data_IF_525392091388
#
_entry.id   IF_525392091388
#
_cell.length_a   1.000
_cell.length_b   1.000
_cell.length_c   1.000
_cell.angle_alpha   90.00
_cell.angle_beta   90.00
_cell.angle_gamma   90.00
#
_symmetry.space_group_name_H-M   'P 1'
#
loop_
_entity.id
_entity.type
_entity.pdbx_description
1 polymer ?
#
# COMPACT_ATOMS: atom_id res chain seq x y z
N UNK A 1 -34.50 -33.01 -15.11
CA UNK A 1 -33.38 -33.41 -13.34
C UNK A 1 -33.94 -32.12 -13.09
N UNK A 2 -34.98 -32.55 -12.19
CA UNK A 2 -35.02 -31.64 -10.59
C UNK A 2 -34.50 -31.21 -9.88
N UNK A 3 -33.88 -30.35 -9.75
CA UNK A 3 -32.58 -29.57 -8.97
C UNK A 3 -33.51 -28.99 -7.58
N UNK A 4 -33.44 -29.85 -6.53
CA UNK A 4 -33.80 -30.00 -5.34
C UNK A 4 -32.48 -28.83 -4.50
N UNK A 5 -33.33 -27.78 -4.79
CA UNK A 5 -32.91 -25.77 -4.12
C UNK A 5 -32.81 -26.87 -2.45
N UNK A 6 -31.26 -26.78 -2.37
CA UNK A 6 -30.69 -27.41 -0.79
C UNK A 6 -30.96 -25.73 -0.34
N UNK A 7 -31.46 -25.45 0.93
CA UNK A 7 -31.67 -24.71 1.77
C UNK A 7 -30.11 -24.14 2.47
N UNK A 8 -30.04 -23.25 2.54
CA UNK A 8 -28.38 -22.70 3.50
C UNK A 8 -28.29 -23.04 4.40
N UNK A 9 -29.87 -23.34 5.34
CA UNK A 9 -29.62 -23.69 6.44
C UNK A 9 -29.73 -24.83 6.79
N UNK A 10 -29.37 -25.92 5.76
CA UNK A 10 -29.80 -27.23 5.63
C UNK A 10 -28.29 -27.45 6.16
N UNK A 11 -27.17 -26.95 5.50
CA UNK A 11 -25.55 -27.43 5.28
C UNK A 11 -24.70 -27.29 6.60
N UNK A 12 -24.02 -28.09 6.99
CA UNK A 12 -23.34 -28.01 7.60
C UNK A 12 -22.42 -26.67 8.20
N UNK A 13 -22.42 -26.56 9.39
CA UNK A 13 -21.03 -25.44 9.88
C UNK A 13 -19.82 -24.72 8.72
N UNK A 14 -19.24 -26.27 8.99
CA UNK A 14 -17.64 -26.17 8.29
C UNK A 14 -18.11 -25.64 6.85
N UNK A 15 -19.27 -25.97 6.14
CA UNK A 15 -19.69 -25.82 5.07
C UNK A 15 -19.98 -24.40 4.77
N UNK A 16 -20.97 -24.13 5.52
CA UNK A 16 -20.98 -22.51 5.74
C UNK A 16 -19.93 -21.75 6.30
N UNK A 17 -18.68 -22.08 6.94
CA UNK A 17 -17.57 -21.50 6.78
C UNK A 17 -16.53 -20.91 5.98
N UNK A 18 -16.66 -22.44 5.21
CA UNK A 18 -15.93 -22.32 3.81
C UNK A 18 -16.46 -21.37 2.70
N UNK A 19 -18.11 -21.82 2.58
CA UNK A 19 -18.63 -20.84 1.56
C UNK A 19 -18.41 -18.90 2.21
N UNK A 20 -18.58 -18.95 3.74
CA UNK A 20 -18.31 -17.22 3.83
C UNK A 20 -17.13 -16.77 4.36
N UNK A 21 -16.20 -17.56 3.86
CA UNK A 21 -14.71 -17.52 4.07
C UNK A 21 -14.09 -16.20 3.08
N UNK A 22 -15.32 -16.57 1.67
CA UNK A 22 -14.84 -15.77 0.72
C UNK A 22 -15.21 -14.87 0.61
N UNK A 23 -16.32 -14.37 1.43
CA UNK A 23 -16.70 -12.71 1.81
C UNK A 23 -15.88 -11.94 2.03
N UNK A 24 -16.15 -10.59 2.14
CA UNK A 24 -15.57 -9.72 3.35
C UNK A 24 -15.92 -9.84 4.40
N UNK A 25 -15.34 -10.09 5.52
CA UNK A 25 -15.73 -10.04 7.08
C UNK A 25 -16.80 -8.79 7.23
N UNK A 26 -16.52 -7.67 7.16
CA UNK A 26 -18.06 -6.59 7.13
C UNK A 26 -19.50 -7.21 6.55
N UNK A 27 -19.30 -7.66 5.20
CA UNK A 27 -20.72 -8.28 4.63
C UNK A 27 -20.75 -9.64 5.08
N UNK A 28 -20.26 -10.26 5.62
CA UNK A 28 -20.85 -11.66 6.52
C UNK A 28 -21.77 -11.10 8.02
N UNK A 29 -20.76 -10.03 8.57
CA UNK A 29 -21.28 -9.76 9.72
C UNK A 29 -22.74 -9.04 9.70
N UNK A 30 -22.85 -8.09 8.30
CA UNK A 30 -23.84 -7.04 8.49
C UNK A 30 -25.15 -8.10 7.93
N UNK A 31 -24.60 -8.68 6.92
CA UNK A 31 -25.62 -10.30 6.44
C UNK A 31 -26.36 -10.85 7.19
N UNK A 32 -25.67 -11.38 8.25
CA UNK A 32 -26.08 -12.81 8.89
C UNK A 32 -26.27 -12.47 10.46
N UNK A 33 -25.95 -10.91 10.57
CA UNK A 33 -26.22 -10.61 12.36
C UNK A 33 -27.38 -9.86 12.85
N UNK A 34 -27.90 -10.87 13.49
CA UNK A 34 -29.86 -10.77 13.66
C UNK A 34 -30.84 -11.30 12.46
N UNK A 35 -30.78 -12.29 11.87
CA UNK A 35 -31.15 -12.88 10.96
C UNK A 35 -31.81 -14.08 11.61
N UNK A 36 -30.71 -15.56 12.16
CA UNK A 36 -30.82 -16.37 12.95
C UNK A 36 -29.54 -16.92 14.02
N UNK A 37 -30.15 -17.89 14.69
CA UNK A 37 -29.93 -17.80 16.28
C UNK A 37 -27.83 -18.47 15.71
N UNK A 38 -28.17 -19.49 14.90
CA UNK A 38 -27.49 -20.38 14.07
C UNK A 38 -26.20 -19.40 13.34
N UNK A 39 -26.34 -18.67 12.72
CA UNK A 39 -25.92 -17.74 11.88
C UNK A 39 -25.51 -16.66 12.57
N UNK A 40 -25.92 -16.63 13.57
CA UNK A 40 -25.28 -15.29 14.36
C UNK A 40 -23.93 -15.60 15.11
N UNK A 41 -24.34 -17.44 15.58
CA UNK A 41 -22.93 -17.85 16.05
C UNK A 41 -21.83 -18.32 15.11
N UNK A 42 -21.85 -18.38 13.53
CA UNK A 42 -20.94 -18.28 12.52
C UNK A 42 -20.46 -16.97 12.86
N UNK A 43 -20.90 -15.80 12.75
CA UNK A 43 -20.87 -14.52 11.99
C UNK A 43 -19.72 -14.40 13.53
N UNK A 44 -20.31 -14.48 14.72
CA UNK A 44 -19.08 -14.17 15.84
C UNK A 44 -17.81 -14.82 16.39
N UNK A 45 -18.05 -15.72 15.19
CA UNK A 45 -16.36 -16.92 15.03
C UNK A 45 -15.38 -15.80 14.61
N UNK A 46 -14.07 -15.98 15.17
CA UNK A 46 -12.63 -15.71 15.50
C UNK A 46 -12.45 -14.45 14.07
N UNK A 47 -12.94 -16.02 13.11
CA UNK A 47 -12.49 -15.72 11.74
C UNK A 47 -12.64 -14.59 10.96
N UNK A 48 -13.70 -14.41 11.21
CA UNK A 48 -14.66 -12.77 11.13
C UNK A 48 -14.55 -11.52 11.60
N UNK A 49 -14.38 -11.73 12.95
CA UNK A 49 -14.31 -10.69 13.76
C UNK A 49 -12.98 -10.14 14.75
N UNK A 50 -11.96 -11.03 14.38
CA UNK A 50 -10.35 -10.45 15.03
C UNK A 50 -9.85 -9.22 14.10
N UNK A 51 -10.22 -9.49 12.74
CA UNK A 51 -9.62 -8.93 12.04
C UNK A 51 -10.53 -7.74 11.02
N UNK A 52 -11.23 -6.43 11.27
CA UNK A 52 -12.04 -6.04 10.68
C UNK A 52 -11.56 -5.16 9.16
N UNK A 53 -12.53 -5.20 8.45
CA UNK A 53 -11.65 -4.02 7.45
C UNK A 53 -12.77 -3.34 6.90
N UNK A 54 -13.19 -1.85 7.87
CA UNK A 54 -14.19 -1.02 7.79
C UNK A 54 -14.23 -0.47 6.56
N UNK A 55 -13.94 -0.78 5.45
CA UNK A 55 -14.67 0.45 4.06
C UNK A 55 -14.61 -0.75 2.97
N UNK A 56 -14.96 -0.52 1.44
CA UNK A 56 -14.69 -1.22 0.86
C UNK A 56 -13.95 -0.86 -0.25
N UNK A 57 -13.03 -2.10 -0.71
CA UNK A 57 -12.36 -1.90 -1.60
C UNK A 57 -12.47 -2.47 -2.85
N UNK A 58 -12.61 -1.51 -3.92
CA UNK A 58 -12.73 -2.20 -5.36
C UNK A 58 -11.47 -3.08 -5.72
N UNK A 59 -11.81 -3.32 -7.26
CA UNK A 59 -11.05 -4.57 -7.86
C UNK A 59 -9.66 -3.92 -8.52
N UNK A 60 -10.07 -2.16 -8.98
CA UNK A 60 -8.83 -1.01 -9.37
C UNK A 60 -8.35 -0.82 -7.97
N UNK A 61 -8.31 -1.18 -6.82
CA UNK A 61 -7.55 -0.77 -5.78
C UNK A 61 -7.96 0.48 -4.84
N UNK A 62 -9.24 1.33 -5.23
CA UNK A 62 -9.92 2.06 -4.45
C UNK A 62 -10.15 1.73 -3.39
N UNK A 63 -10.07 2.46 -2.30
CA UNK A 63 -10.71 2.23 -1.10
C UNK A 63 -11.82 3.38 -0.81
N UNK A 64 -12.91 3.22 -0.72
CA UNK A 64 -14.43 3.21 -0.52
C UNK A 64 -14.96 3.55 0.79
N UNK A 65 -15.12 4.59 1.17
CA UNK A 65 -15.95 4.84 2.84
C UNK A 65 -17.22 3.67 2.74
N UNK A 66 -17.34 2.64 3.66
CA UNK A 66 -18.92 2.34 3.67
C UNK A 66 -20.00 3.35 4.13
N UNK A 67 -21.22 3.23 3.60
CA UNK A 67 -22.33 3.92 3.30
C UNK A 67 -22.69 4.15 4.68
N UNK A 68 -22.94 5.53 4.81
CA UNK A 68 -23.85 5.75 6.58
C UNK A 68 -24.56 4.33 7.58
N UNK A 69 -25.80 3.72 6.44
CA UNK A 69 -26.36 2.92 7.31
C UNK A 69 -25.78 1.85 7.14
N UNK A 70 -24.91 1.73 7.16
CA UNK A 70 -23.99 0.09 6.90
C UNK A 70 -23.50 0.31 8.41
N UNK A 71 -22.56 1.62 8.62
CA UNK A 71 -22.06 1.75 9.74
C UNK A 71 -23.29 1.87 11.16
N UNK A 72 -23.90 2.50 10.74
CA UNK A 72 -25.06 2.93 11.30
C UNK A 72 -25.48 1.42 12.16
N UNK A 73 -25.51 0.34 11.51
CA UNK A 73 -26.30 -0.55 11.64
C UNK A 73 -25.08 -1.78 12.67
N UNK A 74 -23.68 -1.49 12.12
CA UNK A 74 -22.51 -1.99 12.51
C UNK A 74 -22.73 -1.18 14.08
N UNK A 75 -22.12 -0.17 14.05
CA UNK A 75 -22.38 0.62 15.39
C UNK A 75 -23.23 0.37 16.07
N UNK A 76 -24.90 0.13 16.23
CA UNK A 76 -25.78 0.13 16.90
C UNK A 76 -26.44 -1.41 17.63
N UNK A 77 -25.76 -2.29 16.49
CA UNK A 77 -26.42 -3.83 16.81
C UNK A 77 -25.30 -4.80 16.45
N UNK A 78 -23.59 -4.72 15.74
CA UNK A 78 -23.03 -5.76 15.69
C UNK A 78 -21.54 -5.33 16.62
N UNK A 79 -21.10 -4.18 16.67
CA UNK A 79 -20.03 -3.60 17.03
C UNK A 79 -19.96 -4.15 19.20
N UNK A 80 -21.28 -4.02 19.80
CA UNK A 80 -21.26 -4.02 21.14
C UNK A 80 -21.36 -5.93 21.14
N UNK A 81 -21.60 -6.62 20.03
CA UNK A 81 -21.38 -7.80 20.29
C UNK A 81 -20.00 -8.26 20.04
N UNK A 82 -19.32 -7.60 19.71
CA UNK A 82 -18.03 -7.92 18.79
C UNK A 82 -16.37 -7.27 19.30
N UNK A 83 -16.58 -5.95 20.16
CA UNK A 83 -15.65 -5.23 20.03
C UNK A 83 -14.70 -5.44 20.97
N UNK A 84 -14.82 -6.83 21.81
CA UNK A 84 -13.84 -7.13 22.67
C UNK A 84 -13.16 -8.48 22.21
N UNK A 85 -13.61 -9.06 20.90
CA UNK A 85 -13.00 -9.70 19.93
C UNK A 85 -11.75 -9.32 18.68
N UNK A 86 -12.34 -7.93 18.77
CA UNK A 86 -11.40 -7.19 17.83
C UNK A 86 -9.69 -7.07 18.01
N UNK A 87 -9.09 -7.82 16.85
CA UNK A 87 -7.91 -7.21 17.39
C UNK A 87 -6.96 -6.45 16.44
N UNK A 88 -7.70 -6.44 15.02
CA UNK A 88 -6.96 -5.34 14.28
C UNK A 88 -8.37 -4.93 13.38
N UNK A 89 -8.18 -3.78 13.37
CA UNK A 89 -8.90 -2.65 12.56
C UNK A 89 -8.44 -1.98 10.94
N UNK A 90 -8.84 -1.97 10.22
CA UNK A 90 -8.52 -1.34 8.60
C UNK A 90 -9.54 -0.20 9.23
N UNK A 91 -9.38 0.70 8.39
CA UNK A 91 -10.46 2.24 8.68
C UNK A 91 -9.33 2.93 7.30
N UNK A 92 -10.71 3.56 6.86
CA UNK A 92 -10.36 4.72 6.05
C UNK A 92 -10.47 6.15 6.82
N UNK A 93 -9.62 7.23 6.17
CA UNK A 93 -9.89 8.63 6.29
C UNK A 93 -11.34 8.98 7.43
N UNK A 94 -12.55 8.96 6.40
CA UNK A 94 -13.87 9.50 6.99
C UNK A 94 -14.31 9.01 8.20
N UNK A 95 -14.26 7.63 8.63
CA UNK A 95 -14.64 6.79 9.03
C UNK A 95 -13.62 6.47 10.58
N UNK A 96 -12.34 6.96 10.71
CA UNK A 96 -11.54 6.88 11.53
C UNK A 96 -12.51 7.08 13.02
N UNK A 97 -12.55 8.34 12.96
CA UNK A 97 -13.04 9.12 14.35
C UNK A 97 -14.51 8.35 14.94
N UNK A 98 -15.30 8.38 13.89
CA UNK A 98 -16.47 7.81 14.45
C UNK A 98 -16.28 6.45 14.87
N UNK A 99 -15.75 5.31 14.51
CA UNK A 99 -15.33 3.96 14.72
C UNK A 99 -14.66 4.26 16.37
N UNK A 100 -13.43 4.79 16.09
CA UNK A 100 -12.66 4.34 17.16
C UNK A 100 -12.90 5.12 18.54
N UNK A 101 -14.07 6.39 18.14
CA UNK A 101 -14.95 7.03 19.68
C UNK A 101 -15.93 5.45 20.00
N UNK A 102 -16.58 4.87 19.13
CA UNK A 102 -17.51 4.40 19.23
C UNK A 102 -17.79 3.11 20.67
N UNK A 103 -16.39 2.83 20.68
CA UNK A 103 -16.33 1.80 22.07
C UNK A 103 -14.98 1.50 22.23
N UNK A 104 -14.55 0.63 23.32
CA UNK A 104 -13.66 0.75 23.64
C UNK A 104 -13.24 -1.08 23.48
N UNK A 105 -12.00 -1.05 22.81
CA UNK A 105 -11.71 -2.29 21.67
C UNK A 105 -10.17 -2.52 22.67
N UNK A 106 -10.62 -3.52 23.58
CA UNK A 106 -9.67 -4.04 24.98
C UNK A 106 -8.47 -4.96 24.41
N UNK A 107 -8.57 -5.54 23.01
CA UNK A 107 -8.26 -6.27 22.33
C UNK A 107 -7.38 -6.17 21.41
N UNK A 108 -7.40 -4.72 21.14
CA UNK A 108 -6.68 -3.77 19.93
C UNK A 108 -5.03 -3.97 19.73
N UNK A 109 -4.72 -4.43 18.84
CA UNK A 109 -3.04 -4.43 18.77
C UNK A 109 -2.82 -3.80 17.45
N UNK A 110 -3.46 -3.36 16.57
CA UNK A 110 -3.02 -3.16 15.06
C UNK A 110 -4.35 -2.49 14.96
N UNK A 111 -3.54 -1.14 13.57
CA UNK A 111 -4.64 -0.27 12.85
C UNK A 111 -3.80 -0.46 11.59
N UNK A 112 -4.69 -0.04 10.62
CA UNK A 112 -4.41 -0.07 9.30
C UNK A 112 -5.14 1.38 9.04
N UNK A 113 -4.68 2.09 8.70
CA UNK A 113 -5.31 3.32 8.03
C UNK A 113 -4.90 3.58 6.37
N UNK A 114 -5.87 3.80 5.56
CA UNK A 114 -6.13 3.94 4.16
C UNK A 114 -7.00 5.30 3.13
N UNK A 115 -6.25 5.20 2.99
CA UNK A 115 -6.26 6.43 1.76
C UNK A 115 -6.38 7.67 2.74
N UNK A 116 -5.67 7.81 3.82
CA UNK A 116 -5.53 8.91 4.74
C UNK A 116 -5.65 10.40 3.93
N UNK A 117 -6.65 11.37 3.98
CA UNK A 117 -5.88 12.69 3.49
C UNK A 117 -4.97 13.47 4.49
N UNK A 118 -4.06 14.39 3.96
CA UNK A 118 -2.82 14.57 5.08
C UNK A 118 -3.65 15.36 6.26
N UNK A 119 -4.38 16.31 5.94
CA UNK A 119 -4.86 17.12 6.68
C UNK A 119 -5.78 16.11 7.65
N UNK A 120 -6.63 15.30 7.70
CA UNK A 120 -7.03 14.22 8.59
C UNK A 120 -6.13 13.37 9.31
N UNK A 121 -5.00 13.23 8.78
CA UNK A 121 -3.53 12.53 9.08
C UNK A 121 -3.35 13.42 10.24
N UNK A 122 -3.22 14.28 10.23
CA UNK A 122 -2.63 15.97 10.94
C UNK A 122 -3.71 16.00 12.12
N UNK A 123 -5.37 15.74 11.53
CA UNK A 123 -5.80 16.09 13.01
C UNK A 123 -5.77 14.76 14.08
N UNK A 124 -5.57 13.42 13.21
CA UNK A 124 -5.83 11.93 14.33
C UNK A 124 -4.73 12.35 15.05
N UNK A 125 -3.32 12.75 14.58
CA UNK A 125 -2.31 13.24 15.53
C UNK A 125 -1.86 13.73 15.53
N UNK A 126 -2.92 15.02 15.85
CA UNK A 126 -2.51 16.03 16.26
C UNK A 126 -3.21 16.62 17.67
N UNK A 127 -4.73 15.99 17.23
CA UNK A 127 -5.82 16.59 18.55
C UNK A 127 -5.19 15.66 19.70
N UNK A 128 -4.92 16.14 20.94
CA UNK A 128 -4.55 15.37 22.18
C UNK A 128 -6.26 14.29 22.00
N UNK A 129 -7.17 14.89 21.95
CA UNK A 129 -8.82 14.10 22.12
C UNK A 129 -9.15 13.20 20.50
N UNK A 130 -8.26 12.91 19.78
CA UNK A 130 -8.25 12.04 19.01
C UNK A 130 -8.62 10.71 19.68
N UNK A 131 -9.19 9.70 18.87
CA UNK A 131 -9.27 8.60 19.72
C UNK A 131 -8.16 7.55 18.97
N UNK A 132 -7.15 7.87 18.44
CA UNK A 132 -5.82 7.35 18.07
C UNK A 132 -4.79 7.66 19.21
N UNK A 133 -4.70 8.95 19.72
CA UNK A 133 -4.13 9.21 20.91
C UNK A 133 -4.61 8.63 21.96
N UNK A 134 -5.56 7.83 22.11
CA UNK A 134 -6.04 6.79 23.68
C UNK A 134 -5.79 5.53 23.39
N UNK A 135 -5.55 5.39 22.31
CA UNK A 135 -4.82 3.47 21.90
C UNK A 135 -3.64 3.69 21.80
N UNK A 136 -2.96 4.76 22.14
CA UNK A 136 -1.59 4.38 21.45
C UNK A 136 -0.64 3.74 22.48
N UNK A 137 -0.99 3.34 23.67
CA UNK A 137 -0.53 2.31 24.75
C UNK A 137 -1.09 0.65 24.41
N UNK A 138 -1.60 0.81 23.44
CA UNK A 138 -2.51 -1.10 22.86
C UNK A 138 -1.94 -1.34 21.42
N UNK A 139 -1.71 0.00 20.78
CA UNK A 139 -1.55 -0.67 19.53
C UNK A 139 0.30 -0.45 19.22
N UNK A 140 0.31 -2.22 18.94
CA UNK A 140 1.90 -2.56 18.59
C UNK A 140 2.18 -2.31 17.04
N UNK A 141 1.27 -2.09 16.13
CA UNK A 141 0.99 -2.43 14.89
C UNK A 141 0.33 -0.91 14.21
N UNK A 142 1.29 -0.85 13.31
CA UNK A 142 0.39 0.54 12.79
C UNK A 142 0.98 0.64 10.96
N UNK A 143 -0.20 0.58 10.46
CA UNK A 143 0.65 0.71 8.62
C UNK A 143 -0.87 2.14 8.46
N UNK A 144 0.28 3.14 7.32
CA UNK A 144 -0.46 4.08 7.08
C UNK A 144 -0.20 4.11 5.72
N UNK A 145 -0.92 4.09 4.73
CA UNK A 145 -1.09 4.16 3.80
C UNK A 145 -1.89 5.58 3.37
N UNK A 146 -1.56 6.53 2.80
CA UNK A 146 -1.44 7.95 2.99
C UNK A 146 -1.86 7.96 0.63
N UNK A 147 -2.43 8.26 0.78
CA UNK A 147 -3.37 9.09 -0.76
C UNK A 147 -3.65 10.08 -1.37
N UNK A 148 -3.22 10.64 -1.99
CA UNK A 148 -3.67 11.89 -2.39
C UNK A 148 -4.54 12.15 -3.55
N UNK A 149 -5.40 11.32 -3.95
CA UNK A 149 -6.54 10.99 -4.56
C UNK A 149 -7.32 12.89 -4.93
N UNK A 150 -6.59 13.67 -4.43
CA UNK A 150 -7.48 15.09 -5.08
C UNK A 150 -6.30 15.92 -5.42
N UNK A 151 -6.48 16.10 -6.86
CA UNK A 151 -5.30 17.21 -6.99
C UNK A 151 -5.95 18.61 -7.13
N UNK A 152 -6.53 18.87 -6.10
CA UNK A 152 -7.72 20.41 -6.09
C UNK A 152 -7.07 20.73 -4.65
N UNK A 153 -5.60 21.37 -4.78
CA UNK A 153 -5.31 22.66 -4.13
C UNK A 153 -5.71 22.51 -2.52
N UNK A 154 -4.89 21.32 -1.50
CA UNK A 154 -4.55 20.99 -0.09
C UNK A 154 -3.32 20.84 0.35
N UNK A 155 -2.78 20.56 1.73
CA UNK A 155 -1.84 21.03 1.99
C UNK A 155 -0.63 19.61 1.75
N UNK A 156 0.39 20.29 1.74
CA UNK A 156 1.59 18.74 1.17
C UNK A 156 1.77 17.75 2.36
N UNK A 157 1.99 16.82 1.26
CA UNK A 157 2.59 14.94 2.64
C UNK A 157 3.45 15.74 3.27
N UNK A 158 4.61 16.40 3.13
CA UNK A 158 5.70 17.17 3.76
C UNK A 158 4.58 17.80 5.41
N UNK A 159 3.99 18.13 5.31
CA UNK A 159 3.28 18.79 6.21
C UNK A 159 2.18 17.56 7.05
N UNK A 160 1.80 16.48 6.87
CA UNK A 160 1.71 15.00 7.61
C UNK A 160 3.30 14.73 8.24
N UNK A 161 4.05 14.95 7.66
CA UNK A 161 5.16 14.40 8.24
C UNK A 161 5.79 15.29 9.14
N UNK A 162 5.76 16.22 9.17
CA UNK A 162 6.41 17.48 10.11
C UNK A 162 5.81 17.80 11.03
N UNK A 163 4.44 16.94 11.14
CA UNK A 163 3.42 16.78 12.30
C UNK A 163 3.32 15.65 12.87
N UNK A 164 3.72 14.37 11.85
CA UNK A 164 4.07 13.19 12.50
C UNK A 164 5.27 13.07 13.84
N UNK A 165 6.21 13.97 13.44
CA UNK A 165 8.13 14.05 13.90
C UNK A 165 7.68 14.96 14.71
N UNK A 166 6.75 15.93 15.17
CA UNK A 166 6.81 17.14 16.28
C UNK A 166 5.80 16.40 16.98
N UNK A 167 4.58 15.68 16.94
CA UNK A 167 4.11 15.10 18.07
C UNK A 167 4.44 13.89 18.12
N UNK A 168 4.85 12.84 17.88
CA UNK A 168 5.64 11.81 18.94
C UNK A 168 6.38 12.35 19.67
N UNK A 169 6.94 13.31 19.49
CA UNK A 169 8.21 14.14 20.74
C UNK A 169 6.95 14.88 21.88
N UNK A 170 5.90 14.86 21.88
CA UNK A 170 5.14 15.08 22.75
C UNK A 170 4.01 14.66 23.52
N UNK A 171 3.52 13.10 23.47
CA UNK A 171 3.22 12.09 23.21
C UNK A 171 3.89 11.48 24.89
N UNK A 172 4.66 12.21 25.33
CA UNK A 172 4.86 11.97 26.76
C UNK A 172 5.15 12.59 27.68
N UNK A 173 4.96 13.69 27.27
CA UNK A 173 4.83 15.23 27.86
C UNK A 173 3.73 16.51 28.32
N UNK A 174 3.15 16.38 29.39
CA UNK A 174 2.03 17.08 29.12
C UNK A 174 2.27 18.33 29.70
N UNK A 175 1.27 19.06 28.90
CA UNK A 175 0.76 20.99 29.21
C UNK A 175 2.37 21.23 29.04
N UNK A 176 1.26 22.38 27.71
CA UNK A 176 1.36 23.98 27.42
C UNK A 176 0.89 24.39 25.92
N UNK A 177 -0.02 24.78 25.84
CA UNK A 177 -0.39 25.86 25.15
C UNK A 177 0.53 26.23 23.67
N UNK A 178 -0.76 26.32 22.34
CA UNK A 178 -0.76 27.53 21.51
C UNK A 178 -0.38 27.36 19.95
N UNK A 179 -1.05 27.43 19.38
CA UNK A 179 -1.48 27.46 18.01
C UNK A 179 -1.01 27.31 17.22
N UNK A 180 -1.34 26.64 15.94
CA UNK A 180 -1.07 27.19 14.27
C UNK A 180 -0.53 28.55 13.65
N UNK A 181 0.34 28.54 12.84
CA UNK A 181 0.02 28.16 11.40
C UNK A 181 1.51 28.39 10.78
N UNK A 182 1.50 27.60 9.67
CA UNK A 182 2.64 27.60 8.86
C UNK A 182 3.59 27.83 8.41
N UNK A 183 5.01 27.69 7.57
CA UNK A 183 6.21 28.31 6.88
C UNK A 183 7.32 29.22 8.58
N UNK A 184 7.77 27.74 9.28
CA UNK A 184 9.46 27.99 9.51
C UNK A 184 9.91 26.23 9.79
N UNK A 185 11.09 25.94 9.92
CA UNK A 185 11.78 25.00 10.48
C UNK A 185 11.65 24.91 11.73
N UNK A 186 10.53 24.05 12.00
CA UNK A 186 10.39 23.64 13.58
C UNK A 186 12.13 23.24 14.01
N UNK A 187 12.56 23.70 15.16
CA UNK A 187 13.61 23.46 15.72
C UNK A 187 13.11 21.57 16.46
N UNK A 188 12.88 21.04 15.97
CA UNK A 188 12.57 19.92 16.87
C UNK A 188 13.45 18.91 17.88
N UNK A 189 12.85 19.14 19.32
CA UNK A 189 13.89 18.45 19.87
C UNK A 189 14.31 16.93 19.94
N UNK A 190 15.43 16.77 19.46
CA UNK A 190 15.49 15.23 18.54
C UNK A 190 15.90 14.31 19.84
N UNK A 191 15.12 14.48 21.00
CA UNK A 191 15.69 13.68 22.31
C UNK A 191 15.04 12.14 21.91
N UNK A 192 13.33 12.03 22.25
CA UNK A 192 12.72 11.05 22.87
C UNK A 192 12.03 10.42 21.95
N UNK A 193 12.38 8.76 22.41
CA UNK A 193 12.37 7.60 21.93
C UNK A 193 10.90 7.03 22.00
N UNK A 194 10.37 6.30 20.78
CA UNK A 194 8.69 5.36 20.42
C UNK A 194 9.17 3.71 20.88
N UNK A 195 9.01 3.90 22.23
CA UNK A 195 9.02 2.10 22.32
C UNK A 195 9.09 1.17 22.52
N UNK A 196 6.73 1.37 22.24
CA UNK A 196 6.17 0.04 22.35
C UNK A 196 6.06 -0.29 20.63
N UNK A 197 6.19 0.24 19.51
CA UNK A 197 5.75 0.15 18.69
C UNK A 197 6.46 -0.91 18.01
N UNK A 198 6.34 -2.12 17.34
CA UNK A 198 6.90 -3.06 16.68
C UNK A 198 7.00 -3.63 15.12
N UNK A 199 6.11 -2.94 14.81
CA UNK A 199 5.91 -3.10 13.30
C UNK A 199 5.32 -2.02 12.65
N UNK A 200 5.84 -1.72 12.23
CA UNK A 200 5.65 -0.08 11.18
C UNK A 200 5.95 -0.04 9.66
N UNK A 201 4.66 -0.11 8.92
CA UNK A 201 4.97 -0.02 7.49
C UNK A 201 4.11 1.70 7.40
N UNK A 202 5.04 2.22 6.52
CA UNK A 202 4.86 3.58 5.93
C UNK A 202 4.65 3.50 4.12
N UNK A 203 3.38 3.67 3.57
CA UNK A 203 3.18 3.73 1.94
C UNK A 203 2.66 4.67 1.32
N UNK A 204 3.80 5.34 0.98
CA UNK A 204 3.47 6.67 -0.28
C UNK A 204 3.64 6.12 -1.72
N UNK A 205 2.68 6.53 -2.46
CA UNK A 205 2.71 6.53 -4.07
C UNK A 205 3.09 8.21 -4.46
N UNK A 206 3.11 9.00 -3.39
CA UNK A 206 3.49 10.43 -4.26
C UNK A 206 4.95 10.49 -3.81
N UNK A 207 5.66 11.57 -4.66
CA UNK A 207 6.79 11.81 -4.38
C UNK A 207 7.37 12.07 -3.58
N UNK A 208 7.91 12.49 -2.56
CA UNK A 208 8.01 13.00 -1.55
C UNK A 208 9.63 13.77 -0.71
N UNK A 209 10.06 15.06 -1.16
CA UNK A 209 11.01 15.79 -0.74
C UNK A 209 11.71 15.79 0.99
N UNK A 210 11.12 15.00 1.70
CA UNK A 210 10.95 15.27 2.90
C UNK A 210 11.40 13.93 3.58
N UNK A 211 12.29 12.84 3.06
CA UNK A 211 13.03 11.69 3.12
C UNK A 211 14.60 11.90 4.64
N UNK A 212 14.74 12.64 3.96
CA UNK A 212 16.32 12.69 5.17
C UNK A 212 15.39 13.76 6.10
N UNK A 213 14.60 14.54 6.17
CA UNK A 213 13.81 15.89 6.81
C UNK A 213 13.34 15.33 7.88
N UNK A 214 12.45 14.34 7.29
CA UNK A 214 11.09 14.09 8.21
C UNK A 214 11.32 12.44 8.49
N UNK A 215 11.04 11.55 7.38
CA UNK A 215 10.86 10.26 7.42
C UNK A 215 12.16 8.94 8.46
N UNK A 216 13.42 9.69 7.90
CA UNK A 216 14.25 8.95 8.35
C UNK A 216 14.87 9.39 9.95
N UNK A 217 14.82 10.66 10.26
CA UNK A 217 14.59 11.04 11.62
C UNK A 217 13.29 10.52 12.39
N UNK A 218 12.25 10.38 11.94
CA UNK A 218 11.23 9.46 12.65
C UNK A 218 11.16 7.91 12.91
N UNK A 219 11.79 7.24 11.72
CA UNK A 219 12.80 6.14 11.88
C UNK A 219 13.56 5.41 12.73
N UNK A 220 13.94 6.74 12.91
CA UNK A 220 15.18 6.49 14.04
C UNK A 220 14.84 6.69 15.71
N UNK A 221 13.52 7.14 15.36
CA UNK A 221 13.01 7.46 17.32
C UNK A 221 12.13 6.22 17.33
N UNK A 222 11.39 4.99 15.77
CA UNK A 222 11.31 3.92 16.41
C UNK A 222 12.41 2.77 16.49
N UNK A 223 13.06 3.20 17.54
CA UNK A 223 14.85 1.73 17.71
C UNK A 223 13.74 0.56 18.26
N UNK A 224 12.78 0.28 18.94
CA UNK A 224 12.14 -1.09 19.02
C UNK A 224 11.98 -1.95 18.04
N UNK A 225 11.16 -1.18 16.49
CA UNK A 225 11.09 -1.72 15.68
C UNK A 225 11.45 -3.28 15.53
N UNK A 226 10.92 -4.59 15.37
CA UNK A 226 10.95 -5.89 14.76
C UNK A 226 11.14 -5.70 13.53
N UNK A 227 10.05 -5.06 12.63
CA UNK A 227 9.53 -5.17 11.05
C UNK A 227 9.23 -3.94 10.79
N UNK A 228 9.81 -3.72 9.62
CA UNK A 228 9.59 -2.23 8.98
C UNK A 228 9.21 -2.65 7.12
N UNK A 229 8.43 -2.15 7.07
CA UNK A 229 8.18 -1.87 5.94
C UNK A 229 7.99 -0.67 4.72
N UNK A 230 8.55 -0.03 4.04
CA UNK A 230 8.75 1.57 3.29
C UNK A 230 8.68 0.93 1.97
N UNK A 231 7.43 1.12 1.47
CA UNK A 231 6.93 1.47 0.11
C UNK A 231 7.07 3.64 -0.10
N UNK A 232 8.15 4.22 -0.78
CA UNK A 232 8.30 5.43 -0.99
C UNK A 232 8.56 5.51 -2.26
N UNK A 233 8.48 6.81 -2.98
CA UNK A 233 8.57 7.58 -4.19
C UNK A 233 9.59 8.64 -3.18
N UNK A 234 11.26 8.99 -3.51
CA UNK A 234 11.11 10.35 -3.21
C UNK A 234 12.07 11.06 -4.16
N UNK A 235 11.74 11.96 -3.98
CA UNK A 235 12.40 13.52 -5.11
C UNK A 235 13.15 14.41 -4.59
N UNK A 236 14.37 14.91 -5.23
CA UNK A 236 14.42 16.41 -4.61
C UNK A 236 15.85 16.07 -4.08
N UNK A 237 16.46 14.23 -3.84
CA UNK A 237 17.66 14.16 -2.89
C UNK A 237 18.61 14.58 -3.22
N UNK A 238 19.62 14.79 -2.36
CA UNK A 238 21.01 15.44 -2.84
C UNK A 238 21.89 14.05 -2.94
N UNK A 239 21.25 13.28 -2.52
CA UNK A 239 22.60 11.99 -2.82
C UNK A 239 21.56 10.73 -2.96
N UNK A 240 21.83 9.57 -3.77
CA UNK A 240 21.17 8.44 -4.41
C UNK A 240 20.86 7.92 -3.22
N UNK A 241 19.27 7.19 -3.39
CA UNK A 241 19.51 6.12 -2.24
C UNK A 241 20.25 4.80 -2.49
N UNK A 242 21.27 4.48 -2.59
CA UNK A 242 22.60 3.04 -2.39
C UNK A 242 21.84 2.33 -0.67
N UNK A 243 22.25 0.86 -0.76
CA UNK A 243 22.70 0.38 0.32
C UNK A 243 23.35 0.55 1.59
N UNK A 244 24.17 1.53 0.87
CA UNK A 244 24.98 1.65 2.06
C UNK A 244 24.50 3.08 2.59
N UNK A 245 23.95 3.57 1.88
CA UNK A 245 22.64 4.55 2.75
C UNK A 245 21.66 4.08 3.39
N UNK A 246 21.01 2.99 3.20
CA UNK A 246 19.79 2.33 3.66
C UNK A 246 20.60 1.52 4.81
N UNK A 247 21.95 0.80 4.92
CA UNK A 247 22.71 0.42 6.00
C UNK A 247 23.32 1.30 7.03
N UNK A 248 23.58 2.46 6.42
CA UNK A 248 23.99 3.65 7.21
C UNK A 248 23.07 3.94 8.09
N UNK A 249 21.87 4.33 7.51
CA UNK A 249 20.67 5.41 7.53
C UNK A 249 19.48 4.36 8.90
N UNK A 250 19.38 3.19 7.91
CA UNK A 250 18.06 2.61 8.37
C UNK A 250 18.67 1.52 9.40
N UNK A 251 19.74 0.43 9.21
CA UNK A 251 19.77 -1.23 9.80
C UNK A 251 20.92 -0.79 10.69
N UNK A 252 22.19 0.03 10.73
CA UNK A 252 22.74 0.64 11.92
C UNK A 252 22.22 1.43 13.16
N UNK A 253 21.13 2.00 12.91
CA UNK A 253 19.98 2.52 13.86
C UNK A 253 18.79 1.33 14.64
N UNK A 254 18.42 0.47 13.42
CA UNK A 254 17.53 -0.43 14.06
C UNK A 254 17.80 -1.61 14.97
N UNK A 255 18.78 -1.31 15.58
CA UNK A 255 19.37 -2.80 16.38
C UNK A 255 18.51 -4.42 16.37
N UNK A 256 17.09 -3.66 16.87
CA UNK A 256 15.55 -4.85 16.91
C UNK A 256 15.10 -5.32 15.71
N UNK A 257 15.45 -4.84 14.33
CA UNK A 257 15.12 -4.91 13.09
C UNK A 257 15.33 -6.23 12.63
N UNK A 258 14.47 -7.24 12.49
CA UNK A 258 14.45 -8.29 11.90
C UNK A 258 14.09 -8.55 10.82
N UNK A 259 13.14 -8.02 10.10
CA UNK A 259 12.30 -7.94 8.92
C UNK A 259 12.03 -6.24 8.49
N UNK A 260 12.80 -6.27 7.30
CA UNK A 260 12.65 -5.18 6.44
C UNK A 260 12.80 -5.35 5.03
N UNK A 261 11.39 -5.05 4.39
CA UNK A 261 10.74 -4.78 3.40
C UNK A 261 10.78 -3.52 2.75
N UNK A 262 11.61 -3.29 1.62
CA UNK A 262 11.69 -1.94 1.02
C UNK A 262 11.23 -1.72 -0.93
N UNK A 263 10.48 -0.76 -0.88
CA UNK A 263 10.11 -0.71 -2.30
C UNK A 263 10.81 0.81 -2.43
N UNK A 264 11.60 1.10 -2.57
CA UNK A 264 11.75 2.85 -2.57
C UNK A 264 12.02 3.26 -4.28
N UNK A 265 11.91 4.18 -4.87
CA UNK A 265 12.07 4.93 -5.85
C UNK A 265 12.78 6.07 -5.57
N UNK A 266 13.61 6.82 -5.83
CA UNK A 266 14.06 7.62 -5.94
C UNK A 266 14.56 8.28 -7.08
N UNK A 267 14.34 10.11 -7.07
CA UNK A 267 15.30 10.78 -8.23
C UNK A 267 15.97 11.68 -7.85
N UNK A 268 16.71 11.60 -8.87
CA UNK A 268 17.89 12.80 -8.20
C UNK A 268 18.02 13.98 -9.45
N UNK A 269 17.83 15.02 -8.31
CA UNK A 269 18.13 16.33 -9.75
C UNK A 269 19.31 16.59 -10.56
N UNK A 270 19.97 16.06 -10.82
CA UNK A 270 20.97 16.00 -11.76
C UNK A 270 21.76 17.23 -12.34
N UNK A 271 20.70 18.87 -12.07
CA UNK A 271 21.33 19.75 -12.30
C UNK A 271 22.61 20.76 -11.95
N UNK A 272 23.31 19.89 -10.55
CA UNK A 272 24.42 20.24 -10.65
C UNK A 272 25.76 19.35 -9.99
N UNK A 273 25.72 18.05 -10.27
CA UNK A 273 26.48 17.08 -9.81
C UNK A 273 27.07 16.73 -10.37
N UNK A 274 28.60 17.45 -10.52
CA UNK A 274 29.98 16.65 -11.27
C UNK A 274 30.53 15.02 -11.79
N UNK A 275 30.02 14.85 -10.91
CA UNK A 275 30.50 13.42 -10.42
C UNK A 275 29.08 12.06 -10.58
N UNK A 276 29.26 11.54 -11.69
CA UNK A 276 28.06 10.40 -11.52
C UNK A 276 29.12 9.00 -10.88
N UNK A 277 28.60 8.64 -10.06
CA UNK A 277 28.76 7.74 -9.59
C UNK A 277 29.20 6.44 -10.07
N UNK A 278 30.57 5.94 -10.39
CA UNK A 278 30.97 4.62 -11.27
C UNK A 278 29.39 4.03 -11.31
N UNK A 279 29.08 3.14 -12.77
CA UNK A 279 28.50 1.82 -13.43
C UNK A 279 28.95 0.94 -12.27
N UNK A 280 29.91 0.52 -11.83
CA UNK A 280 30.32 -0.27 -10.82
C UNK A 280 29.86 -0.02 -9.47
N UNK A 281 29.50 0.80 -9.00
CA UNK A 281 28.81 1.25 -7.40
C UNK A 281 27.68 0.83 -7.77
N UNK A 282 26.53 1.53 -8.83
CA UNK A 282 25.52 0.96 -9.11
C UNK A 282 25.02 -0.74 -9.22
N UNK A 283 26.13 -0.95 -10.25
CA UNK A 283 25.62 -2.47 -10.32
C UNK A 283 25.58 -3.54 -9.39
N UNK A 284 26.28 -3.52 -8.43
CA UNK A 284 26.66 -4.46 -7.68
C UNK A 284 25.04 -4.55 -6.53
N UNK A 285 24.55 -3.91 -6.18
CA UNK A 285 23.56 -3.58 -5.29
C UNK A 285 21.83 -3.06 -5.73
N UNK A 286 22.26 -2.29 -7.22
CA UNK A 286 21.01 -0.86 -7.41
C UNK A 286 20.85 -1.02 -8.74
N UNK A 287 19.71 -0.32 -9.37
CA UNK A 287 19.62 0.00 -10.64
C UNK A 287 19.21 1.51 -10.49
N UNK A 288 20.26 2.05 -11.06
CA UNK A 288 20.19 3.59 -11.60
C UNK A 288 19.67 3.92 -13.40
N UNK A 289 18.45 4.51 -13.82
CA UNK A 289 18.49 4.69 -14.97
C UNK A 289 19.11 6.05 -15.47
N UNK A 290 18.87 6.15 -16.81
CA UNK A 290 19.87 7.20 -17.73
C UNK A 290 19.31 8.77 -17.30
N UNK A 291 18.28 8.59 -16.63
CA UNK A 291 17.54 9.99 -16.28
C UNK A 291 17.99 10.77 -14.50
N UNK A 292 18.74 9.40 -14.12
CA UNK A 292 19.09 9.70 -12.63
C UNK A 292 17.88 9.49 -11.51
N UNK A 293 17.52 8.27 -11.94
CA UNK A 293 16.12 7.69 -11.11
C UNK A 293 16.86 6.40 -10.61
N UNK A 294 16.63 6.36 -9.26
CA UNK A 294 17.29 4.52 -8.48
C UNK A 294 16.14 4.37 -7.94
N UNK A 295 16.05 2.71 -8.53
CA UNK A 295 15.01 1.78 -7.81
C UNK A 295 15.28 0.60 -6.95
N UNK A 296 15.29 1.05 -5.86
CA UNK A 296 15.86 -0.05 -4.63
C UNK A 296 14.68 -0.73 -4.03
N UNK A 297 14.86 -2.12 -3.88
CA UNK A 297 14.00 -2.99 -3.72
C UNK A 297 14.15 -4.55 -2.63
N UNK A 298 13.70 -4.81 -1.30
CA UNK A 298 14.03 -6.00 -0.78
C UNK A 298 14.45 -6.97 -1.36
N UNK A 299 15.08 -8.06 -1.01
CA UNK A 299 15.34 -9.24 -1.97
C UNK A 299 15.17 -10.05 -0.69
N UNK A 300 14.33 -11.61 -0.85
CA UNK A 300 13.55 -11.62 -1.81
C UNK A 300 12.16 -10.08 -1.94
N UNK A 301 12.14 -10.31 -3.27
CA UNK A 301 10.74 -8.89 -2.98
C UNK A 301 9.51 -9.44 -2.56
N UNK A 302 8.90 -9.38 -1.73
CA UNK A 302 7.72 -9.72 -0.87
C UNK A 302 6.34 -8.99 -1.05
N UNK A 303 6.49 -8.03 -1.64
CA UNK A 303 5.24 -6.91 -1.64
C UNK A 303 4.22 -7.30 -3.22
N UNK A 304 2.99 -7.18 -3.22
CA UNK A 304 1.52 -7.24 -3.60
C UNK A 304 1.91 -6.71 -4.94
N UNK A 305 2.39 -5.90 -5.12
CA UNK A 305 2.63 -4.87 -6.42
C UNK A 305 4.25 -4.56 -6.49
N UNK A 306 4.24 -4.21 -8.30
CA UNK A 306 5.26 -3.88 -8.29
C UNK A 306 5.04 -2.47 -9.59
N UNK A 307 5.33 -1.22 -9.23
CA UNK A 307 4.58 0.05 -9.71
C UNK A 307 5.63 0.67 -10.58
N UNK A 308 5.29 1.24 -11.55
CA UNK A 308 6.23 2.03 -12.97
C UNK A 308 7.21 1.54 -13.41
N UNK A 309 7.37 0.27 -13.97
CA UNK A 309 7.94 -0.54 -14.74
C UNK A 309 8.27 -0.01 -16.20
N UNK A 310 9.88 0.75 -15.96
CA UNK A 310 10.50 1.33 -17.45
C UNK A 310 10.74 0.48 -18.21
N UNK A 311 10.87 0.30 -19.75
CA UNK A 311 11.67 -0.71 -20.36
C UNK A 311 12.98 -1.13 -20.30
N UNK A 312 13.70 -0.46 -19.18
CA UNK A 312 14.78 -1.01 -18.78
C UNK A 312 14.65 -2.42 -17.36
N UNK A 313 14.01 -2.56 -17.34
CA UNK A 313 13.05 -3.88 -16.81
C UNK A 313 14.13 -5.23 -17.36
N UNK A 314 14.80 -5.33 -16.22
CA UNK A 314 15.98 -6.74 -16.70
C UNK A 314 15.34 -7.66 -16.60
N UNK A 315 14.01 -7.71 -15.93
CA UNK A 315 13.70 -9.50 -15.92
C UNK A 315 13.89 -9.48 -14.62
N UNK A 316 13.60 -11.32 -14.38
CA UNK A 316 13.98 -11.77 -12.49
C UNK A 316 12.63 -12.52 -12.27
N UNK A 317 12.42 -13.42 -11.15
CA UNK A 317 10.25 -13.57 -10.89
C UNK A 317 10.63 -13.58 -9.69
N UNK A 318 9.37 -12.75 -9.77
CA UNK A 318 8.94 -12.27 -8.85
C UNK A 318 7.32 -13.02 -8.47
N UNK A 319 7.69 -13.84 -7.79
CA UNK A 319 6.61 -15.10 -6.99
C UNK A 319 5.60 -14.49 -6.23
N UNK A 320 5.62 -13.12 -5.82
CA UNK A 320 4.87 -12.41 -4.61
C UNK A 320 4.01 -11.51 -5.28
N UNK A 321 4.41 -10.81 -6.33
CA UNK A 321 3.75 -10.15 -6.92
C UNK A 321 2.51 -10.19 -7.78
N UNK A 322 1.18 -9.61 -7.49
CA UNK A 322 0.35 -9.54 -8.11
C UNK A 322 -0.73 -8.75 -8.93
N UNK A 323 0.06 -7.31 -8.30
CA UNK A 323 -0.29 -6.09 -9.75
C UNK A 323 0.93 -5.57 -10.18
N UNK A 324 1.24 -4.96 -11.34
CA UNK A 324 2.05 -4.32 -12.09
C UNK A 324 1.59 -3.56 -12.73
N UNK A 325 2.14 -2.34 -12.98
CA UNK A 325 2.30 -1.13 -13.74
C UNK A 325 2.91 -0.63 -14.37
N UNK A 326 3.17 -0.86 -15.73
CA UNK A 326 4.04 -0.27 -16.88
C UNK A 326 4.28 1.30 -16.98
N UNK A 327 5.01 2.11 -17.29
CA UNK A 327 5.10 3.53 -17.66
C UNK A 327 6.45 3.58 -18.19
N UNK A 328 6.55 3.77 -19.48
CA UNK A 328 7.76 4.95 -20.19
C UNK A 328 7.35 5.87 -21.28
N UNK A 329 8.57 7.14 -21.15
CA UNK A 329 8.30 7.24 -22.44
C UNK A 329 8.65 7.03 -23.66
N UNK A 330 9.40 6.04 -23.90
CA UNK A 330 10.06 5.23 -24.82
C UNK A 330 8.76 3.79 -25.11
N UNK A 331 8.33 3.35 -26.17
CA UNK A 331 7.02 2.49 -26.55
C UNK A 331 7.60 1.29 -26.06
N UNK A 332 6.58 0.14 -25.62
CA UNK A 332 7.20 -1.01 -25.10
C UNK A 332 6.91 -2.47 -26.02
N UNK A 333 7.75 -3.02 -26.52
CA UNK A 333 7.60 -3.63 -27.93
C UNK A 333 7.60 -4.83 -27.42
N UNK A 334 7.33 -6.27 -27.94
CA UNK A 334 6.66 -7.45 -27.70
C UNK A 334 7.49 -8.15 -26.48
N UNK A 335 8.81 -7.85 -26.88
CA UNK A 335 10.03 -8.71 -25.98
C UNK A 335 10.13 -8.53 -24.69
N UNK A 336 9.26 -6.87 -24.64
CA UNK A 336 9.47 -6.51 -23.32
C UNK A 336 8.23 -6.90 -22.38
N UNK A 337 6.81 -7.28 -23.31
CA UNK A 337 5.57 -8.10 -22.68
C UNK A 337 5.82 -9.39 -22.38
N UNK A 338 6.62 -10.19 -23.34
CA UNK A 338 7.49 -11.34 -22.89
C UNK A 338 8.25 -11.56 -21.40
N UNK A 339 8.49 -10.58 -21.56
CA UNK A 339 9.68 -10.24 -20.10
C UNK A 339 8.94 -10.10 -19.00
N UNK A 340 8.41 -9.47 -18.98
CA UNK A 340 6.99 -8.88 -18.34
C UNK A 340 6.13 -10.54 -17.45
N UNK A 341 5.73 -11.29 -18.65
CA UNK A 341 5.04 -12.26 -18.73
C UNK A 341 5.76 -13.33 -17.69
N UNK A 342 7.29 -13.60 -18.13
CA UNK A 342 8.28 -14.47 -17.29
C UNK A 342 8.21 -14.14 -16.29
N UNK A 343 8.41 -12.90 -15.77
CA UNK A 343 8.64 -12.46 -14.48
C UNK A 343 7.96 -12.32 -13.67
N UNK A 344 6.11 -12.23 -13.78
CA UNK A 344 5.47 -11.93 -13.02
C UNK A 344 4.43 -13.25 -13.13
N UNK A 345 4.49 -14.67 -12.87
CA UNK A 345 4.01 -15.11 -13.43
C UNK A 345 2.45 -15.61 -12.66
N UNK A 346 2.47 -15.00 -11.54
CA UNK A 346 1.51 -15.06 -10.74
C UNK A 346 0.28 -13.64 -10.51
N UNK A 347 0.73 -12.76 -11.80
CA UNK A 347 0.25 -11.35 -11.87
C UNK A 347 -1.72 -11.73 -12.49
N UNK A 348 -1.94 -11.01 -11.19
CA UNK A 348 -3.73 -10.11 -11.30
C UNK A 348 -4.25 -9.34 -12.03
N UNK A 349 -3.52 -8.59 -12.49
CA UNK A 349 -3.60 -7.40 -12.42
C UNK A 349 -2.38 -6.64 -13.60
N UNK A 350 -2.55 -5.73 -14.77
CA UNK A 350 -1.62 -5.73 -15.39
C UNK A 350 -2.91 -4.19 -15.91
N UNK A 351 -1.64 -3.38 -15.69
CA UNK A 351 -2.23 -1.36 -15.73
C UNK A 351 -0.92 -1.13 -17.02
N UNK A 352 -1.26 -0.92 -18.19
CA UNK A 352 0.14 -0.08 -18.94
C UNK A 352 -0.60 1.47 -19.69
N UNK A 353 0.21 2.00 -18.88
CA UNK A 353 0.02 3.80 -19.45
C UNK A 353 1.60 4.11 -20.15
N UNK A 354 0.88 4.47 -21.38
CA UNK A 354 1.81 4.61 -22.56
C UNK A 354 1.33 4.63 -23.95
N UNK A 355 1.64 6.03 -24.30
CA UNK A 355 1.10 6.58 -25.22
C UNK A 355 1.44 6.68 -26.48
N UNK A 356 3.12 5.56 -26.31
CA UNK A 356 4.07 5.68 -27.89
C UNK A 356 3.25 4.77 -28.42
N UNK A 357 3.30 4.81 -29.94
CA UNK A 357 2.80 3.49 -31.03
C UNK A 357 4.13 2.58 -30.54
N UNK A 358 4.19 0.93 -30.93
CA UNK A 358 4.62 0.35 -30.99
C UNK A 358 5.68 0.20 -32.52
N UNK A 359 6.63 0.32 -32.29
CA UNK A 359 7.40 0.37 -33.71
C UNK A 359 7.61 -1.25 -34.86
N UNK A 360 7.61 -1.97 -33.19
CA UNK A 360 7.87 -3.51 -33.79
C UNK A 360 6.49 -4.37 -33.83
N UNK A 361 5.34 -3.95 -34.54
CA UNK A 361 4.03 -4.79 -33.92
C UNK A 361 4.52 -6.28 -34.47
N UNK A 362 4.13 -7.16 -33.50
CA UNK A 362 3.83 -8.34 -33.49
C UNK A 362 2.96 -8.73 -34.87
N UNK A 363 1.99 -8.19 -35.22
CA UNK A 363 0.51 -8.06 -36.62
C UNK A 363 1.59 -7.52 -37.84
N UNK A 364 2.47 -6.17 -38.03
CA UNK A 364 3.12 -5.93 -39.30
C UNK A 364 3.26 -6.72 -40.06
N UNK A 365 3.19 -7.40 -40.61
CA UNK A 365 2.81 -7.71 -42.01
C UNK A 365 4.26 -8.53 -42.24
N UNK A 366 4.94 -9.79 -41.75
CA UNK A 366 6.48 -10.66 -42.22
C UNK A 366 6.14 -10.33 -43.67
N UNK A 367 6.27 -9.74 -44.53
CA UNK A 367 6.78 -10.44 -46.12
C UNK A 367 7.32 -11.47 -46.20
N UNK A 368 7.64 -12.14 -45.13
CA UNK A 368 8.71 -13.44 -45.02
C UNK A 368 7.88 -14.34 -43.79
N UNK A 369 6.97 -15.14 -43.97
CA UNK A 369 6.00 -16.24 -43.64
C UNK A 369 6.92 -17.28 -42.69
N UNK A 370 8.30 -16.61 -42.11
CA UNK A 370 8.68 -17.43 -40.88
C UNK A 370 9.34 -16.38 -39.53
N UNK A 371 8.38 -15.89 -39.26
CA UNK A 371 8.86 -14.87 -38.04
C UNK A 371 7.32 -15.10 -37.12
N UNK A 372 6.86 -16.14 -36.62
CA UNK A 372 5.30 -16.27 -36.15
C UNK A 372 5.84 -15.74 -34.64
N UNK A 373 5.74 -14.83 -33.56
CA UNK A 373 6.08 -14.24 -32.81
C UNK A 373 5.34 -14.53 -31.63
N UNK A 374 6.17 -15.33 -30.75
CA UNK A 374 5.38 -16.18 -29.43
C UNK A 374 4.05 -15.81 -28.55
N UNK A 375 2.58 -16.44 -29.09
CA UNK A 375 1.95 -15.50 -28.09
C UNK A 375 2.01 -15.61 -26.74
N UNK A 376 1.80 -14.15 -26.20
CA UNK A 376 2.23 -14.23 -24.39
C UNK A 376 1.39 -14.49 -23.46
N UNK A 377 1.24 -15.38 -22.69
CA UNK A 377 0.37 -15.66 -22.11
C UNK A 377 0.38 -15.05 -20.40
N UNK A 378 -0.63 -14.84 -19.84
CA UNK A 378 -0.70 -14.24 -18.78
C UNK A 378 -2.20 -15.30 -18.29
N UNK A 379 -1.88 -16.58 -17.40
CA UNK A 379 -2.80 -17.39 -17.32
C UNK A 379 -3.57 -17.07 -15.79
N UNK A 380 -3.16 -16.28 -14.94
CA UNK A 380 -3.72 -15.68 -13.78
C UNK A 380 -4.50 -13.68 -13.80
N UNK A 381 -4.38 -13.54 -15.32
CA UNK A 381 -4.51 -11.91 -15.48
C UNK A 381 -6.11 -11.97 -15.82
N UNK A 382 -6.77 -11.20 -14.21
CA UNK A 382 -7.84 -11.36 -14.20
C UNK A 382 -8.57 -9.70 -14.61
N UNK A 383 -7.72 -8.97 -14.66
CA UNK A 383 -7.67 -7.10 -14.80
C UNK A 383 -6.39 -6.96 -15.90
N UNK A 384 -7.41 -6.51 -16.40
CA UNK A 384 -6.32 -5.43 -17.81
C UNK A 384 -6.45 -4.07 -18.11
N UNK A 385 -5.44 -2.95 -17.55
CA UNK A 385 -6.10 -1.50 -17.93
C UNK A 385 -5.22 -0.63 -18.83
N UNK A 386 -5.86 -0.44 -19.53
CA UNK A 386 -5.04 -0.12 -21.14
C UNK A 386 -5.84 1.81 -20.98
N UNK A 387 -6.29 2.18 -20.06
CA UNK A 387 -7.18 3.36 -20.42
C UNK A 387 -6.14 4.38 -20.85
N UNK A 388 -5.00 4.53 -21.09
CA UNK A 388 -3.85 5.73 -21.11
C UNK A 388 -2.73 5.10 -21.88
N UNK A 389 -3.35 4.13 -22.62
CA UNK A 389 -2.32 3.17 -23.38
C UNK A 389 -2.80 3.69 -25.18
N UNK A 390 -1.70 3.67 -25.82
CA UNK A 390 -1.82 3.26 -27.40
C UNK A 390 -2.85 2.04 -27.49
N UNK A 391 -3.13 2.35 -28.71
CA UNK A 391 -4.47 0.89 -29.31
C UNK A 391 -3.30 -0.15 -29.82
N UNK A 392 -2.07 0.23 -29.98
CA UNK A 392 -1.21 -1.11 -30.10
C UNK A 392 -1.05 -1.71 -28.85
N UNK A 393 -1.24 -1.45 -28.07
CA UNK A 393 -1.42 -2.28 -27.15
C UNK A 393 -2.51 -2.74 -26.93
N UNK A 394 -3.83 -2.54 -27.28
CA UNK A 394 -4.74 -3.10 -27.29
C UNK A 394 -4.38 -4.37 -28.42
N UNK A 395 -3.99 -4.43 -29.56
CA UNK A 395 -3.85 -5.06 -30.22
C UNK A 395 -3.05 -6.26 -29.74
N UNK A 396 -2.13 -5.68 -28.75
CA UNK A 396 -1.16 -6.78 -28.49
C UNK A 396 -1.70 -8.06 -27.65
N UNK A 397 -3.09 -7.45 -26.93
CA UNK A 397 -3.32 -8.18 -26.09
C UNK A 397 -4.92 -8.99 -25.85
N UNK A 398 -5.68 -8.31 -27.23
CA UNK A 398 -7.19 -8.54 -27.92
C UNK A 398 -7.42 -8.93 -28.54
N UNK A 399 -6.01 -8.97 -29.75
CA UNK A 399 -6.45 -9.88 -31.16
C UNK A 399 -6.11 -11.46 -30.98
N UNK A 400 -5.37 -11.39 -29.99
CA UNK A 400 -5.45 -12.95 -29.95
C UNK A 400 -6.62 -13.69 -28.63
N UNK A 401 -7.25 -12.74 -28.20
CA UNK A 401 -8.45 -13.37 -27.83
C UNK A 401 -9.64 -13.63 -28.65
N UNK A 402 -9.55 -13.58 -29.96
CA UNK A 402 -10.44 -13.48 -31.22
C UNK A 402 -10.12 -14.63 -31.78
N UNK A 403 -8.89 -15.50 -32.28
CA UNK A 403 -8.92 -16.52 -32.36
C UNK A 403 -9.06 -17.53 -31.24
#
# INVERSE_FOLDING_TARGET
MEYTCVQLNDLPDEVLMIILKKLANMEVLYSLVGVHKRLNRIAQDSVFTNNLTLFISSSNGFVYSLPDPILDRFFSHILPKIHQKIKWLGLESLSIERILRATNYPNLYGISLYNIQAETAIGLFTDETSSICTLKNQILELVLDISTNKIQSLPNFNDCLYLLDGRFNQLYTLSANISFICASPLTINNKEKIPTLKCFSLHCDIETCVYDELILPLLHRMLNLEKLSLCLIVGDRKTFFDGNDLKINIINNMSRLNIFTFNIRSSSRFYNQINLPSNENIQNTFRADEKGHCHIYSYPYKLNYYDGITNNFPGGIFKYVRKVSLFDEHPFEHEFFLRIAQSFPLMEKLSVRNEQRQINKQFRQSKNENQDLSIIKYPYLKELDLIHSCIDYHAQFLLDMLM
#
